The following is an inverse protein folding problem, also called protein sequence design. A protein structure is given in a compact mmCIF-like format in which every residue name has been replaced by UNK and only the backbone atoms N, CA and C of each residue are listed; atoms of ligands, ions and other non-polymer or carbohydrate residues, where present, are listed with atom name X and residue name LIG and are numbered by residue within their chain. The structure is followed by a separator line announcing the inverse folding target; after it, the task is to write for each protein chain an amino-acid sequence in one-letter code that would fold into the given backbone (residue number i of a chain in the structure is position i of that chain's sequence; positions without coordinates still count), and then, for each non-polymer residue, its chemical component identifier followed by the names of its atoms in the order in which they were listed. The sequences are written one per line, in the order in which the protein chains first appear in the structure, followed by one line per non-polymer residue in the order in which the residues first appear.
data_IF_836786211229
#
_entry.id   IF_836786211229
#
_cell.length_a   1.000
_cell.length_b   1.000
_cell.length_c   1.000
_cell.angle_alpha   90.00
_cell.angle_beta   90.00
_cell.angle_gamma   90.00
#
_symmetry.space_group_name_H-M   'P 1'
#
loop_
_entity.id
_entity.type
_entity.pdbx_description
1 polymer ?
#
# COMPACT_ATOMS: atom_id res chain seq x y z
N UNK A 1 16.19 10.15 -9.88
CA UNK A 1 15.50 8.96 -9.51
C UNK A 1 14.54 9.02 -8.10
N UNK A 2 15.16 10.25 -7.55
CA UNK A 2 14.99 10.49 -6.08
C UNK A 2 13.31 11.36 -6.34
N UNK A 3 13.23 11.94 -6.84
CA UNK A 3 11.45 12.79 -6.94
C UNK A 3 10.34 11.87 -7.60
N UNK A 4 10.75 10.92 -8.46
CA UNK A 4 9.83 9.95 -8.76
C UNK A 4 9.79 8.49 -7.89
N UNK A 5 10.82 8.21 -7.35
CA UNK A 5 10.66 7.40 -6.01
C UNK A 5 9.58 8.04 -5.21
N UNK A 6 9.73 9.53 -4.47
CA UNK A 6 8.63 9.96 -3.77
C UNK A 6 7.85 10.44 -4.56
N UNK A 7 7.12 10.81 -5.73
CA UNK A 7 5.71 10.73 -6.23
C UNK A 7 5.05 9.47 -6.61
N UNK A 8 6.08 8.24 -6.63
CA UNK A 8 5.16 6.88 -6.70
C UNK A 8 5.05 6.02 -5.57
N UNK A 9 5.76 6.46 -4.44
CA UNK A 9 6.28 6.00 -3.44
C UNK A 9 4.88 4.82 -3.21
N UNK A 10 3.85 5.34 -2.68
CA UNK A 10 2.48 4.84 -3.01
C UNK A 10 1.93 3.83 -3.28
N UNK A 11 2.18 3.80 -5.03
CA UNK A 11 1.93 2.66 -5.77
C UNK A 11 3.19 1.90 -5.64
N UNK A 12 3.88 2.05 -5.03
CA UNK A 12 5.42 1.12 -4.89
C UNK A 12 5.29 0.05 -3.69
N UNK A 13 4.52 1.03 -2.73
CA UNK A 13 3.75 -0.21 -1.60
C UNK A 13 3.25 -0.76 -1.96
N UNK A 14 2.54 -0.39 -2.50
CA UNK A 14 1.08 -1.26 -3.11
C UNK A 14 1.25 -2.58 -4.31
N UNK A 15 2.54 -2.32 -4.88
CA UNK A 15 2.86 -3.28 -5.66
C UNK A 15 4.00 -4.37 -4.90
N UNK A 16 4.34 -3.56 -3.89
CA UNK A 16 4.96 -4.90 -3.05
C UNK A 16 3.83 -5.30 -2.20
N UNK A 17 2.85 -5.05 -1.47
CA UNK A 17 1.79 -5.77 -0.92
C UNK A 17 0.96 -6.37 -1.97
N UNK A 18 1.00 -5.87 -2.88
CA UNK A 18 0.19 -7.52 -3.99
C UNK A 18 0.93 -8.39 -4.60
N UNK A 19 1.94 -8.10 -4.76
CA UNK A 19 3.03 -9.25 -4.24
C UNK A 19 3.99 -10.28 -3.46
N UNK A 20 3.62 -9.57 -2.37
CA UNK A 20 3.52 -10.19 -0.77
C UNK A 20 2.18 -11.19 -0.65
N UNK A 21 1.03 -10.21 -1.40
CA UNK A 21 -0.21 -11.40 -0.75
C UNK A 21 -0.17 -11.93 -2.35
N UNK A 22 0.24 -12.10 -2.90
CA UNK A 22 0.30 -13.10 -4.23
C UNK A 22 1.08 -14.04 -3.80
N UNK A 23 2.57 -14.56 -3.51
CA UNK A 23 2.97 -15.25 -2.64
C UNK A 23 2.70 -15.80 -1.46
N UNK A 24 2.07 -15.39 -0.52
CA UNK A 24 1.38 -15.88 0.56
C UNK A 24 0.26 -17.07 0.16
N UNK A 25 -0.33 -16.09 -1.24
CA UNK A 25 -1.74 -17.41 -1.39
C UNK A 25 -0.80 -18.55 -2.26
N UNK A 26 0.37 -18.28 -2.86
CA UNK A 26 1.19 -19.26 -3.74
C UNK A 26 1.47 -20.52 -2.81
N UNK A 27 1.66 -20.18 -1.35
CA UNK A 27 2.71 -20.68 -0.65
C UNK A 27 1.40 -21.76 0.39
N UNK A 28 0.35 -21.02 0.52
CA UNK A 28 -0.30 -21.13 1.80
C UNK A 28 -2.21 -20.81 1.39
N UNK A 29 -2.97 -22.39 1.84
CA UNK A 29 -4.61 -21.68 1.52
C UNK A 29 -4.76 -20.70 2.63
N UNK A 30 -5.16 -19.32 1.97
CA UNK A 30 -5.69 -18.81 3.02
C UNK A 30 -7.12 -18.41 2.99
N UNK A 31 -7.88 -19.10 1.98
CA UNK A 31 -9.29 -19.07 1.95
C UNK A 31 -10.12 -20.40 2.11
N UNK A 32 -9.91 -21.18 2.02
CA UNK A 32 -10.29 -22.59 2.57
C UNK A 32 -10.29 -23.88 3.36
N UNK A 33 -9.14 -23.62 4.47
CA UNK A 33 -9.08 -24.37 5.20
C UNK A 33 -8.89 -23.75 6.55
N UNK A 34 -9.34 -24.55 7.62
CA UNK A 34 -9.56 -23.75 8.92
C UNK A 34 -8.07 -23.88 9.61
N UNK A 35 -7.01 -24.33 8.88
CA UNK A 35 -5.74 -23.90 9.28
C UNK A 35 -5.27 -22.81 8.92
N UNK A 36 -6.15 -22.27 7.85
CA UNK A 36 -5.65 -21.09 6.95
C UNK A 36 -5.25 -19.71 8.15
N UNK A 37 -6.30 -19.91 9.21
CA UNK A 37 -6.21 -18.39 10.32
C UNK A 37 -4.50 -17.74 10.52
N UNK A 38 -3.64 -18.60 10.62
CA UNK A 38 -2.20 -18.14 10.32
C UNK A 38 -2.18 -16.91 9.15
N UNK A 39 -2.22 -18.26 8.12
CA UNK A 39 -2.07 -17.05 6.39
C UNK A 39 -2.54 -15.98 6.59
N UNK A 40 -4.33 -15.52 6.89
CA UNK A 40 -4.81 -14.73 7.10
C UNK A 40 -4.16 -13.80 7.68
N UNK A 41 -4.03 -13.86 9.67
CA UNK A 41 -3.32 -12.88 10.19
C UNK A 41 -2.28 -12.29 9.53
N UNK A 42 -1.49 -13.42 9.66
CA UNK A 42 0.15 -12.64 8.64
C UNK A 42 0.07 -11.41 7.62
N UNK A 43 -1.05 -11.89 6.60
CA UNK A 43 -1.87 -11.48 5.23
C UNK A 43 -2.17 -9.99 5.75
N UNK A 44 -3.37 -10.08 7.25
CA UNK A 44 -3.93 -8.93 7.62
C UNK A 44 -3.01 -7.87 8.02
N UNK A 45 -2.06 -8.59 8.88
CA UNK A 45 -0.53 -7.75 9.46
C UNK A 45 0.38 -7.03 8.44
N UNK A 46 0.36 -7.72 7.59
CA UNK A 46 1.40 -6.99 6.41
C UNK A 46 -0.02 -6.14 5.25
N UNK A 47 -0.87 -6.53 4.87
CA UNK A 47 -1.78 -5.43 4.59
C UNK A 47 -1.93 -4.10 5.43
N UNK A 48 -1.70 -3.94 7.07
CA UNK A 48 -1.79 -3.09 7.82
C UNK A 48 -0.80 -1.99 8.05
N UNK A 49 0.36 -2.64 7.66
CA UNK A 49 1.87 -2.29 7.04
C UNK A 49 1.87 -1.43 6.72
N UNK A 50 1.35 -2.05 5.39
CA UNK A 50 1.66 -1.21 4.35
C UNK A 50 0.35 0.04 4.02
N UNK A 51 -0.46 -0.19 4.47
CA UNK A 51 -1.62 1.37 5.08
C UNK A 51 -1.02 2.09 5.81
N UNK A 52 -0.05 1.74 6.62
CA UNK A 52 0.25 2.96 7.14
C UNK A 52 1.21 3.35 6.79
N UNK A 53 2.46 2.76 5.94
CA UNK A 53 3.11 3.29 5.31
C UNK A 53 3.04 4.07 4.16
N UNK A 54 1.81 3.71 3.68
CA UNK A 54 0.85 4.43 2.71
C UNK A 54 0.66 6.16 2.88
N UNK A 55 -0.21 5.82 4.52
CA UNK A 55 -0.33 6.90 5.24
C UNK A 55 0.69 7.43 5.45
N UNK A 56 2.06 7.28 6.16
CA UNK A 56 3.10 7.66 6.46
C UNK A 56 3.51 8.57 5.22
N UNK A 57 3.71 8.29 3.95
CA UNK A 57 4.42 8.75 2.70
C UNK A 57 3.45 9.71 1.98
N UNK A 58 1.86 10.05 2.36
CA UNK A 58 1.10 10.99 2.10
C UNK A 58 1.28 11.87 2.92
N UNK A 59 1.47 11.77 4.29
CA UNK A 59 1.60 12.78 5.28
C UNK A 59 2.98 13.48 4.98
N UNK A 60 4.08 12.48 5.04
CA UNK A 60 5.20 12.83 4.52
C UNK A 60 5.16 14.32 3.51
N UNK A 61 4.75 14.16 2.68
CA UNK A 61 4.38 14.08 1.51
C UNK A 61 3.50 15.38 1.54
N UNK A 62 2.31 15.44 2.07
CA UNK A 62 1.40 16.83 2.87
C UNK A 62 1.87 17.85 3.31
N UNK A 63 2.86 17.37 4.52
CA UNK A 63 3.85 18.52 5.33
C UNK A 63 5.17 19.14 4.31
N UNK A 64 5.51 18.84 3.31
CA UNK A 64 6.23 19.49 2.64
C UNK A 64 5.66 21.28 2.40
N UNK A 65 6.74 21.71 2.70
CA UNK A 65 6.33 23.27 2.46
C UNK A 65 5.33 23.69 1.37
N UNK A 66 4.63 24.82 0.97
CA UNK A 66 3.94 24.78 0.11
C UNK A 66 4.60 25.15 -1.19
N UNK A 67 4.14 24.08 -2.15
CA UNK A 67 5.11 23.43 -3.32
C UNK A 67 5.06 25.10 -4.53
N UNK A 68 6.10 25.73 -4.89
CA UNK A 68 5.95 26.61 -5.94
C UNK A 68 6.19 25.76 -7.52
N UNK A 69 5.66 26.67 -8.72
CA UNK A 69 6.38 25.33 -10.08
C UNK A 69 6.17 23.98 -9.67
N UNK A 70 6.41 23.39 -10.40
CA UNK A 70 6.35 22.05 -10.69
C UNK A 70 6.50 21.53 -9.42
N UNK A 71 6.77 21.20 -8.13
CA UNK A 71 6.53 20.77 -7.09
C UNK A 71 5.27 20.76 -6.54
N UNK A 72 4.21 21.16 -6.74
CA UNK A 72 2.43 20.95 -7.25
C UNK A 72 2.16 20.02 -7.17
N UNK A 73 2.61 19.79 -8.78
CA UNK A 73 2.16 19.10 -10.14
C UNK A 73 2.88 17.70 -9.16
N UNK A 74 4.09 17.78 -8.85
CA UNK A 74 4.65 16.10 -7.84
C UNK A 74 3.79 15.92 -6.60
N UNK A 75 3.66 16.75 -5.94
CA UNK A 75 2.97 16.23 -4.56
C UNK A 75 1.09 15.75 -5.37
N UNK A 76 0.68 16.29 -6.23
CA UNK A 76 -0.46 15.83 -6.62
C UNK A 76 -0.68 14.75 -6.89
N UNK A 77 0.55 14.04 -7.65
CA UNK A 77 0.86 12.79 -8.36
C UNK A 77 0.82 12.03 -7.33
N UNK A 78 2.26 12.34 -6.21
CA UNK A 78 2.37 11.81 -5.05
C UNK A 78 1.28 11.17 -4.58
N UNK A 79 0.11 11.80 -3.90
CA UNK A 79 -0.69 12.33 -2.74
C UNK A 79 -2.08 11.16 -4.07
N UNK A 80 -2.38 11.66 -5.32
CA UNK A 80 -3.19 10.65 -5.63
C UNK A 80 -2.93 9.31 -5.75
N UNK A 81 -1.85 9.30 -6.39
CA UNK A 81 -0.96 7.74 -6.59
C UNK A 81 -0.91 6.64 -4.63
N UNK A 82 -1.09 7.52 -3.38
CA UNK A 82 -1.05 7.43 -2.39
C UNK A 82 -2.47 6.97 -1.95
N UNK A 83 -3.48 7.51 -2.57
CA UNK A 83 -4.75 7.49 -2.26
C UNK A 83 -5.19 6.17 -3.13
N UNK A 84 -5.10 5.91 -4.09
CA UNK A 84 -4.99 4.73 -5.03
C UNK A 84 -4.29 3.06 -4.90
N UNK A 85 -3.40 3.52 -4.23
CA UNK A 85 -2.30 2.44 -3.15
C UNK A 85 -3.28 2.32 -2.26
N UNK A 86 -4.13 3.41 -1.41
CA UNK A 86 -4.57 2.45 -0.21
C UNK A 86 -6.13 1.98 -0.45
N UNK A 87 -6.85 2.71 -1.71
CA UNK A 87 -7.90 1.69 -2.04
C UNK A 87 -7.28 0.19 -2.97
N UNK A 88 -6.64 0.30 -3.53
CA UNK A 88 -6.13 -0.64 -3.96
C UNK A 88 -5.63 -2.15 -2.68
N UNK A 89 -5.02 -1.44 -2.09
CA UNK A 89 -4.27 -2.16 -0.45
C UNK A 89 -5.89 -2.60 0.29
N UNK A 90 -6.47 -2.16 0.68
CA UNK A 90 -7.83 -2.48 1.19
C UNK A 90 -8.78 -3.58 0.20
N UNK A 91 -9.04 -3.02 -0.56
CA UNK A 91 -10.04 -3.81 -1.56
C UNK A 91 -8.95 -5.09 -1.68
N UNK A 92 -7.75 -5.73 -1.72
CA UNK A 92 -7.52 -6.65 -1.76
C UNK A 92 -7.04 -7.61 -0.56
N UNK A 93 -7.24 -6.82 0.35
CA UNK A 93 -7.21 -7.61 1.72
C UNK A 93 -8.64 -7.55 2.28
N UNK A 94 -9.83 -7.24 1.84
CA UNK A 94 -11.01 -7.67 2.65
C UNK A 94 -11.15 -9.26 2.22
N UNK A 95 -10.85 -10.24 1.38
CA UNK A 95 -10.79 -10.89 1.57
C UNK A 95 -10.33 -11.76 2.53
N UNK A 96 -9.50 -11.16 3.31
CA UNK A 96 -8.64 -12.07 4.51
C UNK A 96 -9.57 -11.87 5.69
N UNK A 97 -10.17 -10.22 5.86
CA UNK A 97 -11.36 -10.27 6.66
C UNK A 97 -12.33 -11.35 6.86
N UNK A 98 -12.81 -12.10 6.08
CA UNK A 98 -13.84 -13.44 6.00
C UNK A 98 -13.64 -14.77 6.06
#
# INVERSE_FOLDING_TARGET
MRRWLAMTAGLLIWAAHFLGLYLLASAADVWSSTEAAAGRWIGLGFSLLCLTLIAAAAFAMARRPAPEGPALWERRVALTGALVAAVGVTWQTAPLAF
#
